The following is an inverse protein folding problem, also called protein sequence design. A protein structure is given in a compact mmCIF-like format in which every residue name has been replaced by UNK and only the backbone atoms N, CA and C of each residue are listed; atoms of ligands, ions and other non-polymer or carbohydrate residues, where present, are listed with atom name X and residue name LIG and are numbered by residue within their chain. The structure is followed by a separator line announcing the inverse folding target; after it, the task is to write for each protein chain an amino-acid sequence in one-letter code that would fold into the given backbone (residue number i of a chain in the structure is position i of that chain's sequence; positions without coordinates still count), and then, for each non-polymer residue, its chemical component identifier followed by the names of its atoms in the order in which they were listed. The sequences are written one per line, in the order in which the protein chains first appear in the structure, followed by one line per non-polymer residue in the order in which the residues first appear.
data_IF_156831576767
#
_entry.id   IF_156831576767
#
_cell.length_a   1.000
_cell.length_b   1.000
_cell.length_c   1.000
_cell.angle_alpha   90.00
_cell.angle_beta   90.00
_cell.angle_gamma   90.00
#
_symmetry.space_group_name_H-M   'P 1'
#
loop_
_entity.id
_entity.type
_entity.pdbx_description
1 polymer ?
#
# COMPACT_ATOMS: atom_id res chain seq x y z
N UNK A 1 0.55 -23.26 8.49
CA UNK A 1 1.26 -23.16 7.45
C UNK A 1 0.63 -22.90 6.08
N UNK A 2 -0.05 -21.65 6.03
CA UNK A 2 -1.29 -21.73 4.96
C UNK A 2 -0.55 -20.56 4.24
N UNK A 3 -0.27 -20.77 3.06
CA UNK A 3 -0.06 -19.90 1.88
C UNK A 3 -1.30 -20.14 0.94
N UNK A 4 -1.73 -18.75 0.41
CA UNK A 4 -3.08 -18.40 -0.78
C UNK A 4 -2.49 -17.80 -1.51
N UNK A 5 -3.14 -17.97 -2.76
CA UNK A 5 -2.60 -16.84 -4.31
C UNK A 5 -4.36 -16.79 -4.61
N UNK A 6 -4.11 -15.38 -4.92
CA UNK A 6 -5.33 -14.89 -5.44
C UNK A 6 -5.08 -14.18 -6.53
N UNK A 7 -5.85 -14.48 -7.67
CA UNK A 7 -5.36 -13.19 -8.95
C UNK A 7 -6.60 -12.26 -9.24
N UNK A 8 -6.58 -11.29 -8.55
CA UNK A 8 -7.53 -9.81 -9.23
C UNK A 8 -7.32 -9.34 -10.47
N UNK A 9 -8.78 -9.24 -11.13
CA UNK A 9 -8.82 -8.41 -12.29
C UNK A 9 -9.56 -6.93 -11.39
N UNK A 10 -9.11 -5.91 -11.92
CA UNK A 10 -9.36 -4.35 -11.30
C UNK A 10 -10.25 -3.37 -12.33
N UNK A 11 -10.91 -2.87 -11.96
CA UNK A 11 -11.94 -1.83 -12.56
C UNK A 11 -12.02 -0.66 -11.63
N UNK A 12 -11.99 0.40 -12.38
CA UNK A 12 -11.33 1.98 -11.91
C UNK A 12 -12.72 1.92 -11.18
N UNK A 13 -13.13 2.07 -9.71
CA UNK A 13 -13.70 2.79 -9.05
C UNK A 13 -13.98 1.93 -7.91
N UNK A 14 -13.37 0.72 -7.24
CA UNK A 14 -14.10 0.01 -6.37
C UNK A 14 -12.95 0.46 -5.34
N UNK A 15 -13.87 0.83 -4.30
CA UNK A 15 -13.78 0.59 -2.45
C UNK A 15 -13.68 -0.61 -2.43
N UNK A 16 -12.65 -0.96 -1.78
CA UNK A 16 -12.60 -2.71 -1.48
C UNK A 16 -12.51 -2.51 0.02
N UNK A 17 -13.82 -2.61 0.64
CA UNK A 17 -14.01 -3.18 1.98
C UNK A 17 -14.28 -4.78 2.51
N UNK A 18 -12.69 -5.32 2.83
CA UNK A 18 -13.12 -6.42 3.10
C UNK A 18 -13.75 -6.95 4.55
N UNK A 19 -14.84 -6.94 4.39
CA UNK A 19 -15.32 -7.18 6.32
C UNK A 19 -15.13 -8.52 6.41
N UNK A 20 -14.26 -9.26 7.48
CA UNK A 20 -14.57 -10.12 8.17
C UNK A 20 -14.52 -9.58 10.29
N UNK A 21 -15.05 -10.66 10.51
CA UNK A 21 -15.19 -10.20 11.85
C UNK A 21 -14.45 -9.73 13.07
N UNK A 22 -14.50 -9.50 14.80
CA UNK A 22 -13.49 -8.73 14.95
C UNK A 22 -11.88 -9.38 15.27
N UNK A 23 -11.89 -10.59 14.88
CA UNK A 23 -10.55 -11.29 14.81
C UNK A 23 -9.85 -11.23 13.44
N UNK A 24 -10.45 -10.54 12.32
CA UNK A 24 -10.02 -10.20 11.29
C UNK A 24 -10.60 -8.75 10.97
N UNK A 25 -9.36 -7.79 11.12
CA UNK A 25 -9.55 -6.80 10.56
C UNK A 25 -10.02 -6.23 9.55
N UNK A 26 -11.31 -5.44 8.58
CA UNK A 26 -11.05 -4.90 7.32
C UNK A 26 -10.09 -4.08 6.92
N UNK A 27 -9.72 -4.14 6.04
CA UNK A 27 -8.56 -2.78 5.42
C UNK A 27 -9.31 -2.34 4.57
N UNK A 28 -9.32 -0.89 4.75
CA UNK A 28 -9.76 -0.03 3.61
C UNK A 28 -8.84 0.92 3.17
N UNK A 29 -8.75 0.52 1.47
CA UNK A 29 -7.66 1.99 0.63
C UNK A 29 -8.33 2.81 -0.14
N UNK A 30 -7.75 3.90 -0.20
CA UNK A 30 -8.64 4.82 -0.83
C UNK A 30 -7.10 5.69 -1.65
N UNK A 31 -7.98 6.92 -2.17
CA UNK A 31 -6.91 8.07 -3.19
C UNK A 31 -5.96 7.04 -3.71
N UNK A 32 -5.94 6.51 -4.33
CA UNK A 32 -4.70 5.77 -4.89
C UNK A 32 -4.24 6.49 -6.40
N UNK A 33 -3.48 6.90 -6.42
CA UNK A 33 -3.04 7.66 -7.53
C UNK A 33 -1.84 6.89 -7.58
N UNK A 34 -2.06 6.70 -9.17
CA UNK A 34 -0.96 5.79 -9.95
C UNK A 34 -0.27 7.40 -11.03
N UNK A 35 0.92 7.42 -10.95
CA UNK A 35 1.53 8.75 -11.91
C UNK A 35 2.65 7.53 -12.55
N UNK A 36 3.56 8.17 -14.00
CA UNK A 36 3.81 7.60 -14.67
C UNK A 36 4.70 8.72 -15.40
N UNK A 37 6.37 9.37 -14.92
CA UNK A 37 6.40 10.07 -16.16
C UNK A 37 7.55 9.56 -16.81
N UNK A 38 8.55 10.42 -17.75
CA UNK A 38 9.69 10.35 -18.73
C UNK A 38 10.23 11.59 -18.85
N UNK A 39 11.21 11.17 -17.87
CA UNK A 39 12.81 12.74 -17.83
C UNK A 39 13.13 12.09 -18.99
N UNK A 40 13.18 12.67 -20.18
CA UNK A 40 13.83 13.04 -21.31
C UNK A 40 14.27 14.19 -21.46
N UNK A 41 16.38 13.70 -21.48
CA UNK A 41 16.92 14.75 -21.62
C UNK A 41 18.13 14.37 -22.65
N UNK A 42 17.00 14.64 -23.78
CA UNK A 42 17.96 15.16 -25.54
C UNK A 42 17.29 13.18 -25.93
N UNK A 43 17.48 13.59 -27.15
CA UNK A 43 17.72 12.14 -28.03
C UNK A 43 17.83 11.05 -27.95
N UNK A 44 19.00 11.27 -27.47
CA UNK A 44 20.14 10.16 -27.14
C UNK A 44 20.21 9.47 -25.59
N UNK A 45 19.38 10.45 -24.99
CA UNK A 45 19.60 9.88 -23.11
C UNK A 45 17.99 9.05 -22.95
N UNK A 46 18.41 7.61 -23.15
CA UNK A 46 17.03 7.18 -22.29
C UNK A 46 16.74 7.15 -21.00
N UNK A 47 16.51 8.30 -20.56
CA UNK A 47 16.28 8.46 -19.51
C UNK A 47 15.34 7.36 -18.16
N UNK A 48 15.58 7.68 -17.21
CA UNK A 48 14.75 7.35 -16.09
C UNK A 48 13.45 7.33 -16.09
N UNK A 49 12.67 5.97 -15.55
CA UNK A 49 11.24 5.83 -16.48
C UNK A 49 10.97 5.69 -14.96
N UNK A 50 10.40 7.13 -14.21
CA UNK A 50 9.54 7.13 -13.24
C UNK A 50 8.36 7.02 -12.31
N UNK A 51 8.27 5.76 -11.78
CA UNK A 51 6.77 5.42 -11.49
C UNK A 51 6.20 5.48 -10.27
N UNK A 52 5.40 6.17 -9.82
CA UNK A 52 4.71 6.43 -8.37
C UNK A 52 3.31 6.00 -7.97
N UNK A 53 3.49 5.66 -7.07
CA UNK A 53 2.02 5.33 -6.45
C UNK A 53 2.05 5.56 -5.11
N UNK A 54 0.81 6.16 -4.68
CA UNK A 54 0.89 7.09 -3.49
C UNK A 54 -1.14 6.69 -2.81
N UNK A 55 -1.12 6.33 -1.92
CA UNK A 55 -2.51 6.12 -1.14
C UNK A 55 -2.33 5.84 0.45
N UNK A 56 -3.80 6.12 0.63
CA UNK A 56 -4.41 6.24 1.97
C UNK A 56 -4.76 4.66 2.76
N UNK A 57 -4.50 4.00 3.73
CA UNK A 57 -5.07 2.65 3.95
C UNK A 57 -5.21 3.09 5.42
N UNK A 58 -6.49 2.63 5.47
CA UNK A 58 -7.34 2.47 7.11
C UNK A 58 -7.45 0.74 8.06
N UNK A 59 -7.00 0.37 8.76
CA UNK A 59 -7.47 -0.85 9.53
C UNK A 59 -8.29 -0.35 10.34
N UNK A 60 -9.59 -0.88 10.35
CA UNK A 60 -10.81 -0.82 11.44
C UNK A 60 -10.47 -0.92 12.64
N UNK A 61 -9.69 -2.02 13.12
CA UNK A 61 -8.86 -2.02 14.44
C UNK A 61 -8.63 -0.71 15.01
N UNK A 62 -7.42 -0.28 14.37
CA UNK A 62 -7.10 0.84 14.86
C UNK A 62 -7.45 2.72 14.70
N UNK A 63 -8.38 2.50 13.13
CA UNK A 63 -9.08 3.58 12.51
C UNK A 63 -8.44 4.69 12.38
N UNK A 64 -7.15 4.49 12.64
CA UNK A 64 -6.09 5.68 11.88
C UNK A 64 -5.50 5.63 10.62
N UNK A 65 -5.53 6.85 10.03
CA UNK A 65 -5.15 6.35 8.35
C UNK A 65 -3.43 6.37 8.86
N UNK A 66 -3.21 5.61 7.33
CA UNK A 66 -1.60 5.15 7.21
C UNK A 66 -1.64 5.38 5.82
N UNK A 67 -0.62 6.85 5.79
CA UNK A 67 -0.36 6.92 3.92
C UNK A 67 0.87 6.56 3.70
N UNK A 68 0.61 5.52 2.54
CA UNK A 68 1.67 4.97 1.84
C UNK A 68 2.20 5.40 0.92
N UNK A 69 3.25 6.03 0.42
CA UNK A 69 4.00 6.58 -0.98
C UNK A 69 5.24 5.83 -1.35
N UNK A 70 4.96 4.99 -2.41
CA UNK A 70 6.65 4.09 -3.66
C UNK A 70 6.98 4.67 -4.91
N UNK A 71 8.04 5.19 -4.57
CA UNK A 71 9.06 5.31 -6.02
C UNK A 71 9.49 4.46 -6.55
N UNK A 72 9.58 4.35 -8.28
CA UNK A 72 10.75 3.44 -8.82
C UNK A 72 10.93 3.90 -9.98
N UNK A 73 12.64 3.72 -10.28
CA UNK A 73 13.37 4.11 -11.28
C UNK A 73 12.57 3.31 -13.03
N UNK A 74 11.24 2.39 -12.57
CA UNK A 74 10.59 1.58 -13.53
C UNK A 74 9.03 2.31 -13.55
N UNK A 75 9.38 3.08 -14.75
CA UNK A 75 7.73 3.19 -15.25
C UNK A 75 6.93 2.60 -15.05
N UNK A 76 6.04 1.79 -14.11
CA UNK A 76 4.97 0.27 -14.51
C UNK A 76 5.42 -0.62 -15.56
N UNK A 77 6.82 -0.62 -15.20
CA UNK A 77 7.34 -1.67 -16.01
C UNK A 77 7.91 -2.83 -15.24
N UNK A 78 8.33 -2.53 -14.22
CA UNK A 78 8.35 -3.34 -12.96
C UNK A 78 8.72 -2.97 -11.78
N UNK A 79 7.55 -3.01 -11.08
CA UNK A 79 8.14 -2.53 -9.55
C UNK A 79 8.12 -4.01 -9.00
N UNK A 80 9.35 -4.08 -9.38
CA UNK A 80 10.01 -5.47 -8.80
C UNK A 80 9.65 -6.43 -7.40
N UNK A 81 8.95 -7.14 -7.35
CA UNK A 81 8.01 -7.84 -5.90
C UNK A 81 9.11 -7.66 -4.50
N UNK A 82 10.72 -7.73 -5.15
CA UNK A 82 11.80 -7.51 -4.32
C UNK A 82 11.08 -6.36 -3.60
N UNK A 83 10.83 -5.15 -3.50
CA UNK A 83 10.59 -4.02 -3.60
C UNK A 83 9.67 -3.58 -2.33
N UNK A 84 9.80 -3.75 -1.01
CA UNK A 84 9.16 -3.45 0.10
C UNK A 84 9.34 -1.89 0.05
N UNK A 85 7.94 -0.92 0.18
CA UNK A 85 8.17 0.30 0.80
C UNK A 85 7.11 0.44 2.13
N UNK A 86 8.23 1.26 3.06
CA UNK A 86 7.41 1.58 4.02
C UNK A 86 6.38 2.55 3.90
N UNK A 87 5.27 2.93 4.79
CA UNK A 87 4.39 3.64 5.10
C UNK A 87 4.79 4.33 5.96
N UNK A 88 3.86 5.73 5.82
CA UNK A 88 4.30 6.35 6.93
C UNK A 88 3.23 6.49 8.03
N UNK A 89 3.26 6.25 9.22
CA UNK A 89 1.92 6.51 10.56
C UNK A 89 2.54 7.23 11.57
N UNK A 90 1.82 7.68 12.43
CA UNK A 90 2.43 7.95 13.28
C UNK A 90 2.67 6.82 15.02
N UNK A 91 3.68 6.83 15.32
CA UNK A 91 4.42 6.04 15.82
C UNK A 91 3.57 5.70 17.20
N UNK A 92 3.88 4.02 17.51
CA UNK A 92 3.61 3.25 18.68
C UNK A 92 4.12 4.10 19.62
N UNK A 93 2.49 4.78 20.91
CA UNK A 93 3.05 5.46 21.92
C UNK A 93 2.77 7.30 22.02
N UNK A 94 2.72 7.23 20.86
CA UNK A 94 2.14 8.88 20.70
C UNK A 94 0.27 8.68 21.15
N UNK A 95 -0.55 9.39 21.70
CA UNK A 95 -1.67 9.53 21.96
C UNK A 95 -2.32 9.49 20.63
N UNK A 96 -1.98 10.60 19.39
CA UNK A 96 -2.23 11.21 18.36
C UNK A 96 -2.76 9.68 17.28
N UNK A 97 -1.75 8.49 17.84
CA UNK A 97 -1.56 7.55 16.78
C UNK A 97 -2.36 6.21 17.35
N UNK A 98 -3.37 6.61 18.22
CA UNK A 98 -3.86 5.60 18.76
C UNK A 98 -5.46 5.76 18.98
N UNK A 99 -6.39 4.49 18.88
CA UNK A 99 -7.70 4.98 19.36
C UNK A 99 -7.94 4.77 20.46
N UNK A 100 -9.20 5.23 20.35
CA UNK A 100 -9.89 4.93 21.99
C UNK A 100 -9.91 3.63 22.86
N UNK A 101 -9.70 2.62 21.91
CA UNK A 101 -9.39 0.79 22.54
C UNK A 101 -7.99 0.90 22.54
N UNK A 102 -6.95 1.87 22.71
CA UNK A 102 -5.49 1.96 23.01
C UNK A 102 -4.87 0.79 21.67
N UNK A 103 -5.35 1.00 20.77
CA UNK A 103 -4.61 0.54 19.75
C UNK A 103 -4.28 1.15 18.75
N UNK A 104 -2.85 0.59 18.34
CA UNK A 104 -1.98 1.42 17.47
C UNK A 104 -1.20 0.56 16.65
N UNK A 105 -0.99 1.21 15.05
CA UNK A 105 -0.27 0.38 13.70
C UNK A 105 1.17 0.12 14.74
N UNK A 106 1.71 -0.88 14.31
CA UNK A 106 3.53 -1.35 14.97
C UNK A 106 4.24 -0.93 13.85
N UNK A 107 3.35 -1.58 12.23
CA UNK A 107 4.33 -1.55 11.44
C UNK A 107 3.21 -1.81 10.27
N UNK A 108 3.88 -1.14 8.70
CA UNK A 108 3.06 -1.44 7.51
C UNK A 108 3.83 -0.74 6.45
N UNK A 109 3.34 -1.78 5.81
CA UNK A 109 4.75 -1.97 4.20
C UNK A 109 4.03 -2.24 3.03
N UNK A 110 3.79 -2.04 1.98
CA UNK A 110 3.32 -2.56 0.55
C UNK A 110 4.69 -3.01 -0.38
N UNK A 111 4.18 -3.89 -1.07
CA UNK A 111 4.36 -4.26 -2.29
C UNK A 111 3.72 -4.35 -3.75
N UNK A 112 3.92 -3.30 -5.00
CA UNK A 112 3.63 -3.44 -5.92
C UNK A 112 3.84 -3.74 -6.90
N UNK A 113 3.40 -4.73 -8.00
CA UNK A 113 3.49 -5.69 -9.02
C UNK A 113 2.94 -5.10 -10.23
N UNK A 114 3.17 -4.90 -11.08
CA UNK A 114 2.70 -4.96 -12.47
C UNK A 114 3.72 -5.79 -13.90
N UNK A 115 4.18 -6.69 -13.44
CA UNK A 115 4.80 -7.84 -14.21
C UNK A 115 3.64 -8.66 -14.84
N UNK A 116 2.65 -8.60 -14.62
CA UNK A 116 1.51 -9.65 -14.75
C UNK A 116 1.10 -8.36 -16.32
N UNK A 117 0.85 -8.69 -16.61
CA UNK A 117 0.10 -7.58 -18.45
C UNK A 117 -1.43 -7.49 -17.79
N UNK A 118 -1.85 -5.92 -17.62
CA UNK A 118 -3.34 -5.90 -17.53
C UNK A 118 -3.75 -6.24 -15.77
N UNK A 119 -2.57 -6.60 -14.83
CA UNK A 119 -2.97 -7.27 -13.50
C UNK A 119 -2.28 -5.81 -12.84
N UNK A 120 -2.64 -5.20 -11.77
CA UNK A 120 -1.76 -4.69 -10.87
C UNK A 120 -2.55 -5.11 -9.37
N UNK A 121 -1.36 -5.41 -8.65
CA UNK A 121 -0.81 -6.59 -7.77
C UNK A 121 -0.27 -5.69 -6.67
N UNK A 122 -1.11 -4.85 -5.83
CA UNK A 122 -1.01 -4.42 -4.87
C UNK A 122 -1.23 -5.40 -3.34
N UNK A 123 0.30 -5.99 -2.88
CA UNK A 123 0.22 -6.88 -1.47
C UNK A 123 0.85 -5.39 -0.66
N UNK A 124 -0.17 -5.65 0.77
CA UNK A 124 -0.11 -5.03 2.00
C UNK A 124 0.10 -5.82 3.18
N UNK A 125 1.33 -5.26 3.92
CA UNK A 125 1.26 -6.11 4.94
C UNK A 125 1.36 -5.08 6.38
N UNK A 126 0.65 -5.83 7.50
CA UNK A 126 0.70 -5.16 8.92
C UNK A 126 0.77 -5.28 10.21
N UNK A 127 0.99 -4.74 11.05
CA UNK A 127 0.78 -5.18 12.20
C UNK A 127 0.06 -4.09 13.54
N UNK A 128 -0.76 -4.72 14.07
CA UNK A 128 -1.13 -3.80 15.04
C UNK A 128 -1.41 -4.20 16.60
N UNK A 129 -1.54 -3.42 17.74
CA UNK A 129 -1.31 -4.24 19.25
C UNK A 129 -2.15 -3.03 19.61
N UNK A 130 -2.78 -3.94 20.75
CA UNK A 130 -4.27 -3.24 21.35
C UNK A 130 -3.37 -3.59 22.72
N UNK A 131 -3.63 -2.26 23.88
CA UNK A 131 -3.59 -2.33 24.98
C UNK A 131 -4.63 -2.45 26.27
N UNK A 132 -5.40 -3.62 26.44
CA UNK A 132 -6.22 -3.62 27.55
C UNK A 132 -6.29 -3.52 28.80
#
# INVERSE_FOLDING_TARGET
MHSTSLILTISPLLSLSMAAGADFPSLSIEDIKLSSYYLMVSPSAQGSRQGLIDFTMTNSVVEVSIICSGKNSNAFAEFNPSVTYECDFTPAGAEEGRNEDWCWTNNATFNFDTTTQDVYNLTVQMSWTCEK
#
